data_IF_362167610640
#
_entry.id   IF_362167610640
#
_cell.length_a   1.000
_cell.length_b   1.000
_cell.length_c   1.000
_cell.angle_alpha   90.00
_cell.angle_beta   90.00
_cell.angle_gamma   90.00
#
_symmetry.space_group_name_H-M   'P 1'
#
loop_
_entity.id
_entity.type
_entity.pdbx_description
1 polymer ?
#
# COMPACT_ATOMS: atom_id res chain seq x y z
N UNK A 1 -7.02 -3.67 -9.88
CA UNK A 1 -5.76 -3.15 -10.00
C UNK A 1 -4.79 -3.65 -8.71
N UNK A 2 -5.55 -2.53 -7.94
CA UNK A 2 -4.08 -2.57 -6.67
C UNK A 2 -4.05 -4.01 -5.81
N UNK A 3 -5.76 -4.94 -5.56
CA UNK A 3 -5.48 -6.38 -5.16
C UNK A 3 -3.83 -7.14 -5.93
N UNK A 4 -4.52 -6.75 -7.67
CA UNK A 4 -3.14 -7.93 -8.40
C UNK A 4 -1.86 -7.45 -7.89
N UNK A 5 -1.65 -5.99 -7.77
CA UNK A 5 -0.32 -5.56 -7.85
C UNK A 5 0.29 -5.94 -6.35
N UNK A 6 -0.75 -5.84 -5.48
CA UNK A 6 -0.07 -6.56 -3.69
C UNK A 6 0.20 -7.83 -3.83
N UNK A 7 -0.48 -8.68 -4.77
CA UNK A 7 -0.39 -10.10 -4.71
C UNK A 7 0.96 -9.94 -5.59
N UNK A 8 0.96 -9.56 -6.62
CA UNK A 8 2.50 -9.56 -8.19
C UNK A 8 3.67 -9.07 -6.94
N UNK A 9 3.74 -7.89 -6.07
CA UNK A 9 4.69 -7.43 -5.61
C UNK A 9 5.33 -8.50 -4.59
N UNK A 10 4.88 -9.41 -4.40
CA UNK A 10 5.75 -10.62 -3.48
C UNK A 10 6.75 -11.39 -4.29
N UNK A 11 6.94 -11.24 -5.86
CA UNK A 11 8.47 -11.77 -5.99
C UNK A 11 9.05 -10.48 -6.61
N UNK A 12 8.48 -9.32 -6.09
CA UNK A 12 9.44 -8.63 -6.66
C UNK A 12 11.08 -8.25 -6.15
N UNK A 13 11.27 -7.44 -6.83
CA UNK A 13 13.58 -7.39 -6.32
C UNK A 13 13.30 -5.85 -5.70
N UNK A 14 13.99 -6.69 -4.71
CA UNK A 14 14.58 -5.25 -3.43
C UNK A 14 15.51 -4.87 -4.44
N UNK A 15 15.89 -3.50 -4.36
CA UNK A 15 16.77 -2.66 -4.41
C UNK A 15 17.19 -1.58 -3.54
N UNK A 16 18.32 -0.85 -3.59
CA UNK A 16 18.83 -0.11 -2.27
C UNK A 16 17.86 1.49 -3.11
N UNK A 17 17.06 2.15 -2.42
CA UNK A 17 16.66 3.45 -2.88
C UNK A 17 16.62 4.61 -1.86
N UNK A 18 16.13 6.07 -2.94
CA UNK A 18 17.20 7.09 -1.73
C UNK A 18 15.45 7.93 -1.77
N UNK A 19 15.48 8.05 -0.48
CA UNK A 19 14.27 9.15 -0.45
C UNK A 19 14.33 10.42 -0.89
N UNK A 20 13.63 10.59 -1.21
CA UNK A 20 13.58 12.15 -2.33
C UNK A 20 12.24 13.15 -1.83
N UNK A 21 12.05 13.85 -2.38
CA UNK A 21 10.96 15.18 -1.82
C UNK A 21 9.70 14.32 -3.24
N UNK A 22 8.16 14.53 -2.91
CA UNK A 22 7.45 13.95 -4.04
C UNK A 22 7.70 14.54 -5.22
N UNK A 23 7.87 16.51 -5.11
CA UNK A 23 8.12 17.11 -6.46
C UNK A 23 9.33 15.66 -7.69
N UNK A 24 10.13 15.70 -6.08
CA UNK A 24 11.39 15.64 -7.49
C UNK A 24 10.84 13.79 -8.07
N UNK A 25 9.93 13.09 -7.08
CA UNK A 25 10.02 11.43 -7.77
C UNK A 25 8.60 11.60 -8.95
N UNK A 26 7.98 12.89 -9.20
CA UNK A 26 6.85 13.37 -10.06
C UNK A 26 7.31 13.60 -11.34
N UNK A 27 8.66 14.60 -11.05
CA UNK A 27 9.48 15.12 -12.21
C UNK A 27 10.28 13.79 -12.47
N UNK A 28 11.03 12.84 -11.87
CA UNK A 28 11.05 11.59 -12.32
C UNK A 28 10.43 10.95 -13.24
N UNK A 29 9.24 10.65 -13.26
CA UNK A 29 8.15 9.93 -13.94
C UNK A 29 7.14 9.26 -12.90
N UNK A 30 7.29 9.34 -11.77
CA UNK A 30 6.58 8.20 -10.93
C UNK A 30 5.29 8.19 -11.07
N UNK A 31 4.42 6.96 -11.31
CA UNK A 31 3.15 7.15 -11.28
C UNK A 31 2.55 7.22 -9.98
N UNK A 32 1.63 8.43 -10.40
CA UNK A 32 0.52 8.79 -9.41
C UNK A 32 -0.30 8.93 -9.83
N UNK A 33 -1.79 8.56 -9.33
CA UNK A 33 -3.07 8.68 -9.66
C UNK A 33 -3.28 9.47 -8.46
N UNK A 34 -3.42 10.78 -9.07
CA UNK A 34 -4.84 11.82 -8.09
C UNK A 34 -6.21 11.85 -8.01
N UNK A 35 -6.86 11.27 -8.99
CA UNK A 35 -8.07 11.01 -9.04
C UNK A 35 -8.53 10.00 -8.14
N UNK A 36 -7.53 8.95 -8.17
CA UNK A 36 -7.66 7.67 -6.66
C UNK A 36 -7.47 8.24 -5.54
N UNK A 37 -6.20 9.12 -5.49
CA UNK A 37 -5.87 9.82 -4.08
C UNK A 37 -7.16 10.71 -3.70
N UNK A 38 -7.78 11.07 -4.82
CA UNK A 38 -9.13 12.27 -4.30
C UNK A 38 -10.01 11.42 -3.87
N UNK A 39 -10.61 10.57 -4.74
CA UNK A 39 -11.84 9.20 -4.10
C UNK A 39 -11.49 8.75 -3.06
N UNK A 40 -10.26 8.42 -2.56
CA UNK A 40 -10.12 7.76 -1.56
C UNK A 40 -9.98 8.44 -0.15
N UNK A 41 -9.52 9.39 -0.51
CA UNK A 41 -10.13 10.66 0.90
C UNK A 41 -11.61 11.04 1.03
N UNK A 42 -12.14 10.99 -0.17
CA UNK A 42 -13.97 11.25 -0.04
C UNK A 42 -14.63 10.12 0.61
N UNK A 43 -14.18 9.00 -0.02
CA UNK A 43 -15.40 7.71 0.40
C UNK A 43 -14.38 7.00 0.99
N UNK A 44 -13.01 6.78 1.39
CA UNK A 44 -12.28 6.84 2.50
C UNK A 44 -11.98 7.72 3.61
N UNK A 45 -12.49 8.12 5.09
CA UNK A 45 -11.67 9.05 6.00
C UNK A 45 -10.38 8.71 6.20
N UNK A 46 -9.38 9.58 6.72
CA UNK A 46 -7.99 9.57 6.95
C UNK A 46 -7.39 7.86 7.47
N UNK A 47 -8.01 7.14 8.08
CA UNK A 47 -8.22 6.18 8.59
C UNK A 47 -7.63 4.74 7.63
N UNK A 48 -8.63 5.28 6.34
CA UNK A 48 -8.08 4.14 4.92
C UNK A 48 -7.25 4.12 4.25
N UNK A 49 -6.17 5.35 4.35
CA UNK A 49 -5.71 5.87 3.03
C UNK A 49 -4.20 4.94 2.78
N UNK A 50 -3.64 4.77 1.61
CA UNK A 50 -2.78 3.85 1.89
C UNK A 50 -1.48 5.08 1.63
N UNK A 51 -0.47 5.23 3.10
CA UNK A 51 0.80 5.85 3.15
C UNK A 51 1.90 6.60 1.80
N UNK A 52 1.63 7.42 1.22
CA UNK A 52 3.01 7.69 0.07
C UNK A 52 4.21 8.30 0.60
N UNK A 53 5.40 7.98 0.52
CA UNK A 53 7.29 8.26 0.19
C UNK A 53 7.47 8.03 -1.18
N UNK A 54 8.29 9.32 -1.62
CA UNK A 54 8.70 9.72 -2.74
C UNK A 54 10.22 8.69 -2.44
N UNK A 55 10.87 8.17 -3.31
CA UNK A 55 11.95 7.15 -2.97
C UNK A 55 12.08 7.32 -4.85
N UNK A 56 13.76 7.19 -5.18
CA UNK A 56 14.05 6.70 -6.33
C UNK A 56 15.29 5.98 -6.27
N UNK A 57 15.36 4.91 -7.44
CA UNK A 57 16.77 3.67 -7.56
C UNK A 57 17.36 3.57 -8.81
N UNK A 58 17.74 3.34 -9.10
CA UNK A 58 18.69 2.74 -10.37
C UNK A 58 18.53 1.43 -10.76
N UNK A 59 18.43 0.85 -11.87
CA UNK A 59 18.58 -0.08 -12.61
C UNK A 59 19.17 -0.30 -13.88
N UNK A 60 20.28 -1.14 -14.13
CA UNK A 60 20.75 -0.91 -15.23
C UNK A 60 21.21 0.38 -15.93
N UNK A 61 21.17 1.16 -15.15
CA UNK A 61 22.20 2.67 -15.39
C UNK A 61 20.61 3.67 -15.81
N UNK A 62 19.79 3.18 -16.04
CA UNK A 62 18.18 3.87 -15.40
C UNK A 62 17.73 4.05 -14.55
N UNK A 63 17.36 5.84 -13.81
CA UNK A 63 16.38 6.49 -12.49
C UNK A 63 15.09 5.84 -12.66
N UNK A 64 14.74 4.63 -11.72
CA UNK A 64 13.23 4.87 -11.36
C UNK A 64 12.42 5.99 -10.41
N UNK A 65 11.17 5.85 -10.34
CA UNK A 65 10.98 7.20 -8.75
C UNK A 65 9.60 6.42 -8.52
N UNK A 66 9.52 6.43 -7.43
CA UNK A 66 8.45 6.00 -6.75
C UNK A 66 7.80 6.75 -5.67
N UNK A 67 6.22 6.85 -5.60
CA UNK A 67 5.31 7.64 -4.59
C UNK A 67 4.45 6.56 -3.44
N UNK A 68 4.43 5.33 -3.85
CA UNK A 68 3.80 4.45 -2.59
C UNK A 68 4.47 3.83 -1.95
N UNK A 69 4.26 3.80 -0.65
CA UNK A 69 4.88 3.23 0.29
C UNK A 69 4.11 1.37 0.29
N UNK A 70 3.02 1.50 -0.10
CA UNK A 70 2.36 0.20 -0.30
C UNK A 70 1.05 0.01 -1.51
N UNK A 71 0.46 -0.86 -2.04
CA UNK A 71 -0.31 -0.91 -2.94
C UNK A 71 -1.67 -1.31 -1.94
N UNK A 72 -2.03 -1.87 -0.78
CA UNK A 72 -2.70 -1.73 0.16
C UNK A 72 -3.32 -0.87 1.22
N UNK A 73 -4.66 -1.06 0.90
CA UNK A 73 -5.13 -0.03 2.02
C UNK A 73 -4.98 -0.58 3.58
N UNK A 74 -4.30 -0.50 4.81
CA UNK A 74 -4.23 -0.68 5.94
C UNK A 74 -5.08 0.30 7.21
N UNK A 75 -6.20 -0.11 7.49
CA UNK A 75 -6.81 1.04 8.05
C UNK A 75 -5.25 1.35 9.84
N UNK A 76 -4.56 0.23 9.96
CA UNK A 76 -4.37 -0.04 10.96
C UNK A 76 -2.63 0.33 10.86
N UNK A 77 -2.43 0.46 9.80
CA UNK A 77 -0.92 0.55 9.57
C UNK A 77 -0.54 1.85 9.37
N UNK A 78 0.54 2.57 9.06
CA UNK A 78 1.46 3.70 9.47
C UNK A 78 0.89 4.95 8.42
N UNK A 79 0.75 5.68 8.97
CA UNK A 79 0.31 7.28 8.29
C UNK A 79 1.30 7.68 7.28
N UNK A 80 0.47 8.81 6.68
CA UNK A 80 1.49 9.31 5.85
C UNK A 80 3.05 10.38 6.52
N UNK A 81 2.08 10.84 7.36
CA UNK A 81 3.31 12.00 7.97
C UNK A 81 4.02 10.64 9.05
N UNK A 82 3.49 9.98 9.59
CA UNK A 82 4.87 9.08 10.07
C UNK A 82 5.81 8.12 9.88
N UNK A 83 5.47 8.23 8.27
CA UNK A 83 6.20 7.52 7.36
C UNK A 83 7.42 8.19 6.55
N UNK A 84 6.59 9.36 6.30
CA UNK A 84 7.87 10.94 6.42
C UNK A 84 8.11 10.78 7.38
N UNK A 85 8.38 11.31 8.52
CA UNK A 85 8.95 11.74 9.63
C UNK A 85 10.40 10.52 10.00
N UNK A 86 9.76 9.14 9.43
CA UNK A 86 10.64 8.09 9.59
C UNK A 86 11.48 7.75 8.87
N UNK A 87 11.19 8.72 7.76
CA UNK A 87 12.43 8.25 6.21
C UNK A 87 12.42 9.90 5.86
N UNK A 88 13.43 10.89 6.79
CA UNK A 88 13.58 12.23 6.02
C UNK A 88 13.92 11.81 4.63
N UNK A 89 14.33 12.98 3.78
CA UNK A 89 15.02 13.11 2.64
C UNK A 89 16.29 12.74 2.78
N UNK A 90 16.64 12.23 1.43
CA UNK A 90 18.42 11.63 1.68
C UNK A 90 18.55 10.23 2.71
N UNK A 91 17.83 10.07 3.28
CA UNK A 91 17.92 8.32 3.85
C UNK A 91 17.81 7.65 2.85
N UNK A 92 18.36 6.48 3.11
CA UNK A 92 18.20 4.95 2.15
C UNK A 92 16.83 4.22 2.51
N UNK A 93 16.15 3.19 2.10
CA UNK A 93 15.22 2.41 2.40
C UNK A 93 14.99 1.37 1.40
N UNK A 94 14.77 0.44 1.42
CA UNK A 94 15.22 -0.89 0.70
C UNK A 94 13.47 -0.74 0.01
N UNK A 95 13.29 -0.39 -1.74
CA UNK A 95 12.42 -0.77 -2.26
C UNK A 95 12.21 -1.78 -3.02
N UNK A 96 11.37 -2.21 -3.22
CA UNK A 96 11.06 -3.67 -4.28
C UNK A 96 10.43 -3.02 -5.72
N UNK A 97 10.63 -3.50 -6.87
CA UNK A 97 9.95 -3.12 -8.24
C UNK A 97 9.96 -4.43 -9.04
N UNK A 98 8.97 -4.18 -10.30
CA UNK A 98 9.12 -5.34 -11.29
C UNK A 98 9.95 -5.27 -12.08
N UNK A 99 10.71 -6.45 -12.35
CA UNK A 99 11.77 -6.52 -12.96
C UNK A 99 11.10 -6.37 -14.72
N UNK A 100 9.83 -6.59 -14.65
CA UNK A 100 9.31 -6.50 -16.21
C UNK A 100 8.91 -4.77 -16.43
N UNK A 101 8.41 -4.71 -15.49
CA UNK A 101 8.14 -2.94 -15.53
C UNK A 101 8.84 -2.35 -14.20
N UNK A 102 10.00 -1.42 -14.08
CA UNK A 102 10.43 -0.90 -12.83
C UNK A 102 9.51 0.29 -12.66
N UNK A 103 8.83 1.25 -12.97
CA UNK A 103 7.81 2.07 -13.11
C UNK A 103 6.95 1.40 -11.80
N UNK A 104 6.52 0.04 -11.58
CA UNK A 104 5.83 -0.64 -10.85
C UNK A 104 7.09 -1.04 -9.50
N UNK A 105 6.54 -0.04 -8.63
CA UNK A 105 7.45 -0.10 -7.26
C UNK A 105 7.10 0.02 -6.07
N UNK A 106 7.29 -0.10 -4.89
CA UNK A 106 6.71 -0.08 -3.44
C UNK A 106 8.08 0.07 -2.33
N UNK A 107 7.81 0.10 -1.43
CA UNK A 107 8.43 -0.17 -0.02
C UNK A 107 8.05 -1.27 0.60
N UNK A 108 6.90 -1.57 1.01
CA UNK A 108 6.59 -2.88 1.30
C UNK A 108 5.72 -3.41 0.08
N UNK A 109 5.59 -4.88 0.19
CA UNK A 109 5.43 -5.49 -0.48
C UNK A 109 4.20 -6.34 0.28
N UNK A 110 3.64 -7.17 -0.86
CA UNK A 110 2.31 -7.54 -0.99
C UNK A 110 1.06 -7.29 0.03
N UNK A 111 0.57 -7.36 0.80
CA UNK A 111 -0.76 -7.36 1.57
C UNK A 111 -0.07 -7.23 2.93
N UNK A 112 -0.52 -6.37 3.94
CA UNK A 112 -0.15 -5.55 5.26
C UNK A 112 -0.87 -6.74 5.97
N UNK A 113 -0.09 -7.33 7.27
CA UNK A 113 -0.60 -8.06 8.38
C UNK A 113 -1.58 -7.45 8.76
N UNK A 114 -2.31 -6.20 9.21
CA UNK A 114 -3.69 -5.86 9.37
C UNK A 114 -4.77 -6.06 8.52
N UNK A 115 -4.81 -6.62 7.08
CA UNK A 115 -5.19 -7.13 5.92
C UNK A 115 -5.53 -7.83 6.37
N UNK A 116 -4.99 -8.66 6.80
CA UNK A 116 -5.21 -10.06 6.81
C UNK A 116 -6.51 -10.51 8.36
N UNK A 117 -6.24 -9.53 9.60
CA UNK A 117 -6.99 -9.08 10.27
C UNK A 117 -8.17 -8.70 10.08
N UNK A 118 -8.17 -7.76 9.42
CA UNK A 118 -9.77 -7.34 8.74
C UNK A 118 -10.25 -8.27 8.19
N UNK A 119 -10.00 -9.44 7.19
CA UNK A 119 -10.82 -9.95 5.98
C UNK A 119 -10.94 -11.12 7.37
N UNK A 120 -10.24 -11.68 8.40
CA UNK A 120 -10.63 -13.01 9.09
C UNK A 120 -11.97 -12.28 9.76
N UNK A 121 -11.75 -11.04 10.83
CA UNK A 121 -12.21 -10.42 11.69
C UNK A 121 -13.87 -10.39 10.71
N UNK A 122 -14.11 -10.53 9.48
CA UNK A 122 -15.68 -9.92 8.63
C UNK A 122 -15.57 -11.30 8.55
N UNK A 123 -15.21 -12.13 8.02
CA UNK A 123 -15.40 -13.46 7.65
C UNK A 123 -16.32 -14.44 9.31
N UNK A 124 -15.62 -13.97 10.41
CA UNK A 124 -16.06 -14.51 11.78
C UNK A 124 -17.26 -13.94 11.86
N UNK A 125 -17.43 -12.82 11.68
CA UNK A 125 -18.87 -12.22 12.13
C UNK A 125 -19.57 -12.09 11.14
N UNK A 126 -19.61 -12.84 9.42
CA UNK A 126 -20.22 -13.09 9.01
C UNK A 126 -20.99 -14.51 9.19
N UNK A 127 -19.97 -15.53 9.58
CA UNK A 127 -20.18 -16.86 10.26
C UNK A 127 -21.07 -16.49 11.27
N UNK A 128 -20.85 -15.96 12.25
CA UNK A 128 -22.10 -15.96 13.64
C UNK A 128 -23.14 -15.20 12.87
N UNK A 129 -23.12 -14.02 12.30
CA UNK A 129 -24.51 -13.89 11.82
C UNK A 129 -25.61 -14.59 11.40
N UNK A 130 -25.05 -15.88 10.47
CA UNK A 130 -25.48 -16.83 9.62
C UNK A 130 -26.09 -18.28 11.16
N UNK A 131 -24.71 -18.27 11.70
CA UNK A 131 -25.50 -18.90 12.56
C UNK A 131 -26.64 -18.49 13.34
N UNK A 132 -26.49 -17.40 13.49
CA UNK A 132 -27.91 -16.46 14.38
C UNK A 132 -29.16 -16.84 13.50
N UNK A 133 -29.28 -16.68 12.38
CA UNK A 133 -30.19 -16.37 11.38
C UNK A 133 -30.41 -18.30 11.67
N UNK A 134 -30.11 -19.24 11.12
CA UNK A 134 -30.14 -20.65 10.95
C UNK A 134 -30.55 -21.07 12.34
N UNK A 135 -30.42 -20.33 13.57
CA UNK A 135 -30.57 -21.11 14.95
C UNK A 135 -32.04 -20.94 14.87
N UNK A 136 -32.67 -22.06 14.94
CA UNK A 136 -34.04 -22.06 14.97
C UNK A 136 -34.63 -21.36 16.31
N UNK A 137 -35.50 -20.23 16.48
CA UNK A 137 -36.41 -19.39 17.10
C UNK A 137 -37.15 -20.62 17.89
N UNK A 138 -36.65 -21.56 18.59
CA UNK A 138 -37.14 -21.99 19.61
C UNK A 138 -38.16 -21.06 20.28
N UNK A 139 -39.43 -20.56 19.71
CA UNK A 139 -40.51 -19.42 20.32
C UNK A 139 -41.50 -20.42 21.64
N UNK A 140 -40.68 -19.62 22.73
CA UNK A 140 -40.89 -20.31 24.16
C UNK A 140 -42.42 -20.11 24.40
#
# INVERSE_FOLDING_TARGET
VYVQQAHSSRTWKPIDARIVTFKSAIAAGAKYDAIDELLTKIFLPEYFGRPHIAFEFTVDGATYAGVNYTWTIDPLGPKDEEVQREHPPGSTITAYYDPANPKDCVIETGFGAHFYIVVIGAIVLFCIGMYIIQKPRELI
#
